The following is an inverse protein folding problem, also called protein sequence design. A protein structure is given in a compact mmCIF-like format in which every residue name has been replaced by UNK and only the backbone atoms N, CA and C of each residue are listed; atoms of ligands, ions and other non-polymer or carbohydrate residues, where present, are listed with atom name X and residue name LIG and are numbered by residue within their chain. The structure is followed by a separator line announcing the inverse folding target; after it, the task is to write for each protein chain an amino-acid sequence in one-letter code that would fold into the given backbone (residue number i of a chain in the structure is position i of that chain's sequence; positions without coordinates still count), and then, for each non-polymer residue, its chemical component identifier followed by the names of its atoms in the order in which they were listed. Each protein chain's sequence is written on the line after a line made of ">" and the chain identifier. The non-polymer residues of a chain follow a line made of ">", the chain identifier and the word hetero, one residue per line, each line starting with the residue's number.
data_IF_073305268432
#
_entry.id   IF_073305268432
#
_cell.length_a   1.000
_cell.length_b   1.000
_cell.length_c   1.000
_cell.angle_alpha   90.00
_cell.angle_beta   90.00
_cell.angle_gamma   90.00
#
_symmetry.space_group_name_H-M   'P 1'
#
loop_
_entity.id
_entity.type
_entity.pdbx_description
1 polymer ?
#
# COMPACT_ATOMS: atom_id res chain seq x y z
N UNK A 1 -16.82 1.87 -7.04
CA UNK A 1 -15.29 2.50 -8.30
C UNK A 1 -14.28 1.46 -7.03
N UNK A 2 -13.51 0.64 -7.66
CA UNK A 2 -12.63 0.08 -6.83
C UNK A 2 -11.51 0.65 -6.87
N UNK A 3 -11.21 1.25 -5.11
CA UNK A 3 -10.07 1.86 -4.84
C UNK A 3 -8.54 1.43 -5.11
N UNK A 4 -7.67 1.84 -6.25
CA UNK A 4 -6.67 0.81 -6.33
C UNK A 4 -5.30 1.65 -6.09
N UNK A 5 -4.33 1.35 -5.25
CA UNK A 5 -2.91 1.66 -5.02
C UNK A 5 -2.73 2.63 -5.68
N UNK A 6 -2.03 4.56 -5.49
CA UNK A 6 -1.62 4.95 -6.61
C UNK A 6 -0.23 4.64 -6.66
N UNK A 7 0.44 5.68 -7.34
CA UNK A 7 2.13 5.31 -7.62
C UNK A 7 2.84 5.52 -6.55
N UNK A 8 2.04 6.65 -5.75
CA UNK A 8 3.17 6.95 -4.41
C UNK A 8 3.30 5.72 -3.69
N UNK A 9 2.08 4.97 -3.50
CA UNK A 9 2.16 4.01 -2.49
C UNK A 9 2.57 3.18 -2.45
N UNK A 10 3.04 2.63 -4.24
CA UNK A 10 3.92 1.54 -4.43
C UNK A 10 5.22 1.96 -4.65
N UNK A 11 6.37 1.08 -4.09
CA UNK A 11 7.84 1.69 -3.88
C UNK A 11 8.28 -0.03 -4.43
N UNK A 12 9.60 -0.09 -4.90
CA UNK A 12 10.44 -0.88 -5.25
C UNK A 12 10.62 -1.97 -4.21
N UNK A 13 10.95 -2.84 -4.01
CA UNK A 13 10.70 -4.20 -2.94
C UNK A 13 9.43 -4.28 -2.37
N UNK A 14 8.34 -3.95 -2.36
CA UNK A 14 7.15 -3.50 -1.57
C UNK A 14 6.37 -5.23 -2.33
N UNK A 15 5.60 -5.74 -1.29
CA UNK A 15 4.79 -7.04 -1.54
C UNK A 15 3.62 -6.26 -2.24
N UNK A 16 2.96 -7.00 -3.36
CA UNK A 16 2.11 -6.45 -4.00
C UNK A 16 0.84 -7.64 -4.65
N UNK A 17 -0.26 -7.43 -4.93
CA UNK A 17 -0.86 -8.38 -5.29
C UNK A 17 -1.08 -7.41 -6.90
N UNK A 18 -0.56 -8.41 -7.74
CA UNK A 18 -0.91 -8.20 -9.33
C UNK A 18 -2.25 -8.84 -10.22
N UNK A 19 -2.71 -8.34 -10.53
CA UNK A 19 -3.16 -8.98 -12.23
C UNK A 19 -2.38 -9.13 -13.09
N UNK A 20 -2.37 -10.34 -13.49
CA UNK A 20 -1.41 -10.43 -14.75
C UNK A 20 -2.09 -10.21 -16.21
N UNK A 21 -1.47 -10.62 -17.46
CA UNK A 21 -2.32 -10.76 -18.57
C UNK A 21 -3.37 -12.10 -18.94
N UNK A 22 -2.16 -13.08 -18.04
CA UNK A 22 -2.96 -14.08 -17.95
C UNK A 22 -3.84 -14.39 -17.66
N UNK A 23 -3.95 -13.99 -16.42
CA UNK A 23 -5.50 -13.79 -15.27
C UNK A 23 -6.05 -13.04 -15.29
N UNK A 24 -6.24 -12.14 -15.94
CA UNK A 24 -7.28 -10.64 -16.90
C UNK A 24 -8.73 -11.47 -16.89
N UNK A 25 -9.38 -10.58 -15.89
CA UNK A 25 -11.02 -11.16 -16.14
C UNK A 25 -11.39 -12.11 -15.49
N UNK A 26 -10.35 -13.32 -14.97
CA UNK A 26 -10.54 -13.89 -14.07
C UNK A 26 -10.66 -13.87 -11.93
N UNK A 27 -9.90 -12.79 -12.19
CA UNK A 27 -10.20 -12.22 -10.42
C UNK A 27 -8.99 -12.60 -10.12
N UNK A 28 -8.01 -13.67 -10.43
CA UNK A 28 -6.50 -13.94 -10.19
C UNK A 28 -6.29 -13.03 -9.62
N UNK A 29 -5.36 -12.97 -8.60
CA UNK A 29 -4.26 -11.61 -8.27
C UNK A 29 -3.09 -12.94 -7.86
N UNK A 30 -1.71 -12.39 -8.32
CA UNK A 30 -0.14 -13.08 -8.40
C UNK A 30 0.08 -11.79 -7.07
N UNK A 31 0.81 -12.93 -6.20
CA UNK A 31 1.44 -12.50 -5.25
C UNK A 31 3.18 -12.06 -5.34
N UNK A 32 3.50 -10.98 -5.58
CA UNK A 32 5.26 -10.70 -5.47
C UNK A 32 5.88 -9.53 -4.87
N UNK A 33 7.09 -9.07 -5.47
CA UNK A 33 7.75 -8.42 -4.67
C UNK A 33 7.86 -7.56 -6.17
N UNK A 34 7.87 -5.69 -6.09
CA UNK A 34 8.15 -5.03 -7.12
C UNK A 34 9.34 -5.13 -7.07
N UNK A 35 10.01 -5.43 -8.67
CA UNK A 35 11.24 -5.06 -9.16
C UNK A 35 11.24 -3.69 -9.75
N UNK A 36 10.36 -3.39 -10.29
CA UNK A 36 10.53 -1.99 -11.43
C UNK A 36 8.84 -1.66 -11.60
N UNK A 37 8.80 -0.48 -11.53
CA UNK A 37 7.35 0.47 -11.74
C UNK A 37 7.46 0.96 -13.62
N UNK A 38 6.53 0.45 -13.97
CA UNK A 38 6.55 0.63 -15.60
C UNK A 38 5.20 1.58 -15.60
N UNK A 39 4.14 1.92 -14.77
CA UNK A 39 3.67 3.51 -14.73
C UNK A 39 3.85 4.80 -13.98
N UNK A 40 4.55 5.80 -14.86
CA UNK A 40 5.05 7.07 -14.18
C UNK A 40 3.67 7.91 -13.98
N UNK A 41 2.69 7.80 -14.61
CA UNK A 41 1.15 8.75 -13.86
C UNK A 41 0.99 8.52 -12.23
N UNK A 42 0.33 9.74 -11.36
CA UNK A 42 0.04 9.16 -10.24
C UNK A 42 -1.04 8.15 -10.27
N UNK A 43 -1.67 8.35 -10.33
CA UNK A 43 -3.08 7.95 -10.88
C UNK A 43 -3.30 7.18 -12.19
N UNK A 44 -3.72 5.47 -12.20
CA UNK A 44 -3.82 5.03 -13.59
C UNK A 44 -5.76 4.28 -13.33
N UNK A 45 -6.35 3.95 -13.98
CA UNK A 45 -7.93 3.80 -13.79
C UNK A 45 -8.03 2.04 -13.31
N UNK A 46 -6.94 1.36 -14.20
CA UNK A 46 -6.67 0.10 -13.84
C UNK A 46 -6.08 -0.60 -12.87
N UNK A 47 -5.18 0.33 -12.40
CA UNK A 47 -4.06 0.66 -11.45
C UNK A 47 -2.40 0.40 -11.67
N UNK A 48 -1.84 0.97 -11.13
CA UNK A 48 -0.10 0.91 -11.50
C UNK A 48 0.21 -0.35 -12.09
N UNK A 49 1.33 -0.01 -13.57
CA UNK A 49 2.02 -1.48 -14.14
C UNK A 49 2.95 -1.47 -13.64
N UNK A 50 3.56 -2.64 -12.88
CA UNK A 50 4.56 -3.18 -12.20
C UNK A 50 5.43 -4.40 -12.77
N UNK A 51 6.66 -4.45 -13.11
CA UNK A 51 7.40 -6.01 -12.89
C UNK A 51 7.60 -6.40 -11.47
N UNK A 52 7.28 -7.34 -11.54
CA UNK A 52 7.80 -8.53 -10.29
C UNK A 52 9.36 -8.80 -10.52
N UNK A 53 9.92 -9.08 -9.26
CA UNK A 53 10.91 -10.08 -9.25
C UNK A 53 10.58 -11.10 -9.92
N UNK A 54 10.23 -12.02 -10.06
CA UNK A 54 9.72 -12.97 -10.62
C UNK A 54 9.66 -12.68 -12.16
N UNK A 55 9.99 -11.54 -13.02
CA UNK A 55 10.17 -11.14 -14.20
C UNK A 55 8.36 -11.00 -14.80
N UNK A 56 7.20 -11.57 -14.11
CA UNK A 56 6.34 -11.34 -14.31
C UNK A 56 5.59 -9.83 -13.99
N UNK A 57 4.98 -8.97 -15.24
CA UNK A 57 4.64 -7.97 -15.36
C UNK A 57 2.84 -7.74 -15.39
N UNK A 58 2.46 -6.78 -14.43
CA UNK A 58 0.72 -7.14 -13.71
C UNK A 58 0.58 -5.82 -14.01
N UNK A 59 -0.81 -5.37 -13.39
CA UNK A 59 -1.64 -3.84 -12.35
C UNK A 59 -1.84 -4.53 -11.34
N UNK A 60 -1.08 -3.55 -10.31
CA UNK A 60 -1.42 -3.75 -9.18
C UNK A 60 -2.91 -3.46 -8.58
N UNK A 61 -3.68 -4.77 -7.81
CA UNK A 61 -4.55 -4.49 -7.44
C UNK A 61 -4.65 -4.02 -5.75
N UNK A 62 -3.54 -4.58 -5.19
CA UNK A 62 -3.34 -4.30 -3.90
C UNK A 62 -2.05 -4.58 -3.19
N UNK A 63 -1.82 -3.95 -2.10
CA UNK A 63 -0.48 -4.06 -1.25
C UNK A 63 -0.79 -5.06 -0.24
N UNK A 64 -0.05 -5.76 0.03
CA UNK A 64 0.39 -6.51 0.99
C UNK A 64 0.83 -5.73 2.46
N UNK A 65 0.16 -5.19 3.61
CA UNK A 65 0.53 -4.69 4.15
C UNK A 65 0.90 -5.86 5.31
N UNK A 66 1.94 -6.31 5.29
CA UNK A 66 2.09 -7.71 6.23
C UNK A 66 2.27 -6.73 7.85
N UNK A 67 1.38 -6.17 8.65
CA UNK A 67 1.80 -5.91 9.78
C UNK A 67 2.41 -7.02 10.44
N UNK A 68 3.45 -7.19 10.68
CA UNK A 68 3.29 -8.29 11.76
C UNK A 68 3.33 -8.22 12.59
N UNK A 69 2.21 -8.83 13.62
CA UNK A 69 1.81 -8.46 14.91
C UNK A 69 2.80 -8.39 16.12
N UNK A 70 3.51 -9.09 15.93
CA UNK A 70 5.34 -9.19 17.16
C UNK A 70 5.82 -7.96 17.25
N UNK A 71 5.55 -6.52 16.33
CA UNK A 71 5.91 -5.05 16.51
C UNK A 71 4.96 -4.48 17.42
N UNK A 72 3.81 -4.80 17.03
CA UNK A 72 2.40 -3.99 17.33
C UNK A 72 2.18 -4.37 19.16
N UNK A 73 2.30 -5.18 19.52
CA UNK A 73 2.78 -5.09 21.51
C UNK A 73 4.39 -4.76 21.56
N UNK A 74 4.99 -3.76 21.44
CA UNK A 74 6.13 -3.13 21.82
C UNK A 74 5.99 -1.90 22.07
N UNK A 75 5.18 -1.35 21.96
CA UNK A 75 4.41 0.04 21.81
C UNK A 75 3.40 0.60 22.53
N UNK A 76 2.33 -0.18 23.54
CA UNK A 76 1.75 -0.32 24.13
C UNK A 76 2.22 0.05 25.61
N UNK A 77 2.30 1.17 26.66
CA UNK A 77 1.89 0.90 27.95
C UNK A 77 3.07 1.74 28.64
N UNK A 78 4.05 2.14 28.17
CA UNK A 78 4.49 3.77 29.60
C UNK A 78 4.36 4.91 28.14
N UNK A 79 3.80 6.32 28.93
CA UNK A 79 3.66 7.27 28.27
C UNK A 79 2.56 8.34 28.01
N UNK A 80 1.53 7.65 28.33
CA UNK A 80 0.43 8.31 27.64
C UNK A 80 0.02 8.75 28.85
N UNK A 81 0.47 8.92 30.31
CA UNK A 81 0.01 9.61 31.54
C UNK A 81 0.59 11.04 31.85
N UNK A 82 1.15 11.86 30.23
CA UNK A 82 2.23 13.00 30.86
C UNK A 82 1.72 14.54 29.36
N UNK A 83 0.71 14.12 28.38
CA UNK A 83 0.58 14.98 27.94
C UNK A 83 -0.67 16.07 29.11
N UNK A 84 0.23 17.06 29.14
CA UNK A 84 -0.84 17.97 29.48
C UNK A 84 -1.50 18.52 28.45
N UNK A 85 -3.01 18.57 28.68
CA UNK A 85 -4.17 18.76 27.99
C UNK A 85 -3.77 20.72 27.74
N UNK A 86 -3.39 21.15 27.13
CA UNK A 86 -3.66 22.11 25.72
C UNK A 86 -4.73 22.49 24.74
N UNK A 87 -5.41 23.63 25.71
CA UNK A 87 -7.05 24.22 24.87
C UNK A 87 -6.99 24.36 23.77
N UNK A 88 -7.46 24.29 23.08
CA UNK A 88 -7.74 24.43 21.44
C UNK A 88 -8.58 25.81 21.23
N UNK A 89 -7.42 26.69 21.17
CA UNK A 89 -7.93 28.33 20.77
C UNK A 89 -8.46 28.71 19.98
N UNK A 90 -9.50 28.10 19.25
CA UNK A 90 -9.94 28.20 17.52
C UNK A 90 -11.29 27.63 17.05
N UNK A 91 -11.75 28.15 18.33
CA UNK A 91 -13.11 28.35 18.48
C UNK A 91 -14.39 29.73 19.01
N UNK A 92 -13.52 30.62 18.40
CA UNK A 92 -14.28 32.00 18.55
C UNK A 92 -13.21 32.82 17.14
N UNK A 93 -14.40 32.91 16.08
CA UNK A 93 -14.79 34.34 15.13
C UNK A 93 -15.53 33.62 13.89
#
# INVERSE_FOLDING_TARGET
>A
MTELPTRNDIKKGLMVEVETKKDQGTGRLTVGTVKEILTASKYHPYGIKVRLQSGQVGRVKKITTAITEKQTRSFTNLDIKSIPKTENKYNEL
#
